data_IF_700198071072
#
_entry.id   IF_700198071072
#
_cell.length_a   1.000
_cell.length_b   1.000
_cell.length_c   1.000
_cell.angle_alpha   90.00
_cell.angle_beta   90.00
_cell.angle_gamma   90.00
#
_symmetry.space_group_name_H-M   'P 1'
#
loop_
_entity.id
_entity.type
_entity.pdbx_description
1 polymer ?
#
# COMPACT_ATOMS: atom_id res chain seq x y z
N UNK A 1 25.99 6.57 63.05
CA UNK A 1 25.45 6.13 61.86
C UNK A 1 23.89 6.81 61.81
N UNK A 2 23.53 7.78 61.11
CA UNK A 2 22.22 8.65 60.94
C UNK A 2 21.40 7.52 59.76
N UNK A 3 20.31 7.30 60.59
CA UNK A 3 19.27 6.38 59.41
C UNK A 3 18.28 7.27 58.78
N UNK A 4 18.64 7.81 57.82
CA UNK A 4 17.32 8.44 57.04
C UNK A 4 16.30 7.80 56.31
N UNK A 5 15.34 8.34 57.79
CA UNK A 5 14.07 7.79 57.42
C UNK A 5 13.01 8.76 56.37
N UNK A 6 12.82 8.24 55.37
CA UNK A 6 12.01 8.58 54.39
C UNK A 6 10.71 8.33 54.82
N UNK A 7 9.55 9.49 54.55
CA UNK A 7 8.49 9.44 54.95
C UNK A 7 7.34 8.07 53.46
N UNK A 8 6.63 7.78 54.18
CA UNK A 8 5.88 6.78 53.39
C UNK A 8 5.49 7.55 52.13
N UNK A 9 5.21 8.82 52.08
CA UNK A 9 4.48 9.88 50.73
C UNK A 9 5.60 9.91 50.45
N UNK A 10 6.80 10.22 50.87
CA UNK A 10 7.53 10.16 49.82
C UNK A 10 8.03 8.90 48.97
N UNK A 11 7.89 8.47 49.52
CA UNK A 11 8.05 6.88 49.11
C UNK A 11 7.29 6.69 47.62
N UNK A 12 5.75 6.70 47.94
CA UNK A 12 4.70 6.79 47.27
C UNK A 12 4.59 7.91 46.42
N UNK A 13 5.57 8.95 46.18
CA UNK A 13 5.71 10.02 45.22
C UNK A 13 6.14 9.41 44.60
N UNK A 14 7.50 8.95 44.94
CA UNK A 14 8.29 8.65 43.94
C UNK A 14 8.09 7.36 42.65
N UNK A 15 7.05 6.37 43.54
CA UNK A 15 6.72 5.38 42.69
C UNK A 15 5.74 6.14 41.69
N UNK A 16 5.14 6.78 42.04
CA UNK A 16 3.79 7.66 41.10
C UNK A 16 4.75 8.16 39.86
N UNK A 17 6.16 9.02 40.66
CA UNK A 17 6.78 9.41 39.23
C UNK A 17 6.86 8.60 38.33
N UNK A 18 7.79 7.16 38.87
CA UNK A 18 8.20 6.20 38.06
C UNK A 18 6.90 5.82 37.19
N UNK A 19 6.04 5.59 37.46
CA UNK A 19 4.71 5.20 36.49
C UNK A 19 4.55 5.99 35.79
N UNK A 20 4.38 7.30 36.08
CA UNK A 20 3.93 8.56 35.10
C UNK A 20 4.99 8.79 33.79
N UNK A 21 5.94 8.38 34.40
CA UNK A 21 7.17 8.44 33.54
C UNK A 21 7.14 7.01 32.39
N UNK A 22 6.82 5.74 32.59
CA UNK A 22 6.50 4.57 32.48
C UNK A 22 5.59 4.73 31.01
N UNK A 23 4.29 5.36 31.34
CA UNK A 23 2.94 5.33 30.68
C UNK A 23 3.07 6.64 29.78
N UNK A 24 3.68 7.58 30.08
CA UNK A 24 4.53 8.59 29.27
C UNK A 24 4.95 7.72 27.99
N UNK A 25 5.89 6.91 28.64
CA UNK A 25 6.51 6.46 27.10
C UNK A 25 5.88 5.19 26.47
N UNK A 26 5.30 4.63 27.29
CA UNK A 26 4.31 3.95 26.58
C UNK A 26 3.26 4.56 25.47
N UNK A 27 2.47 5.68 25.70
CA UNK A 27 1.29 6.80 25.44
C UNK A 27 2.48 7.36 24.10
N UNK A 28 3.49 7.59 24.21
CA UNK A 28 4.51 8.29 23.12
C UNK A 28 4.89 7.00 22.20
N UNK A 29 5.26 5.96 22.30
CA UNK A 29 5.23 4.62 21.59
C UNK A 29 4.02 4.60 20.86
N UNK A 30 3.01 4.34 21.31
CA UNK A 30 1.85 4.34 20.61
C UNK A 30 1.11 5.32 19.80
N UNK A 31 1.62 6.46 20.37
CA UNK A 31 1.28 7.47 19.05
C UNK A 31 2.11 7.33 17.51
N UNK A 32 3.20 7.21 17.84
CA UNK A 32 4.39 7.05 17.17
C UNK A 32 4.54 5.66 15.83
N UNK A 33 3.63 4.41 16.85
CA UNK A 33 2.97 3.24 15.74
C UNK A 33 1.49 3.90 15.22
N UNK A 34 0.76 4.77 15.78
CA UNK A 34 -0.34 4.84 14.86
C UNK A 34 -0.03 6.14 13.57
N UNK A 35 0.76 7.20 14.08
CA UNK A 35 1.17 7.82 12.82
C UNK A 35 0.88 7.29 11.33
N UNK A 36 1.85 5.85 11.46
CA UNK A 36 2.16 4.81 10.40
C UNK A 36 0.74 4.42 9.79
N UNK A 37 -0.60 3.86 10.95
CA UNK A 37 -1.62 3.09 10.31
C UNK A 37 -1.98 3.81 9.16
N UNK A 38 -2.45 5.24 8.72
CA UNK A 38 -2.78 5.51 8.13
C UNK A 38 -2.67 4.90 6.63
N UNK A 39 -1.13 5.23 6.27
CA UNK A 39 -0.30 4.77 5.28
C UNK A 39 -0.71 3.36 4.92
N UNK A 40 -0.94 2.39 6.09
CA UNK A 40 -1.11 0.90 6.01
C UNK A 40 -2.30 1.04 5.42
N UNK A 41 -3.34 1.42 6.05
CA UNK A 41 -4.83 1.24 5.69
C UNK A 41 -5.00 1.84 4.13
N UNK A 42 -4.11 2.74 3.97
CA UNK A 42 -4.72 3.46 2.55
C UNK A 42 -4.07 2.18 1.34
N UNK A 43 -2.25 1.50 2.07
CA UNK A 43 -1.88 0.71 1.24
C UNK A 43 -2.89 -0.82 0.81
N UNK A 44 -3.29 -1.27 2.31
CA UNK A 44 -4.01 -2.50 2.15
C UNK A 44 -5.60 -2.04 1.10
N UNK A 45 -6.22 -0.90 1.36
CA UNK A 45 -6.68 -0.63 0.56
C UNK A 45 -6.75 -0.52 -1.21
N UNK A 46 -5.77 0.26 -1.13
CA UNK A 46 -5.49 0.46 -3.20
C UNK A 46 -4.99 -1.09 -3.55
N UNK A 47 -4.49 -2.10 -2.58
CA UNK A 47 -4.01 -3.43 -3.36
C UNK A 47 -5.17 -4.24 -3.32
N UNK A 48 -6.54 -3.98 -2.11
CA UNK A 48 -7.67 -4.57 -2.80
C UNK A 48 -8.24 -3.91 -4.02
N UNK A 49 -8.21 -2.80 -4.32
CA UNK A 49 -8.92 -2.29 -5.70
C UNK A 49 -8.19 -2.22 -6.58
N UNK A 50 -6.42 -2.77 -6.46
CA UNK A 50 -6.01 -3.45 -7.64
C UNK A 50 -6.49 -4.74 -8.38
N UNK A 51 -6.64 -5.89 -7.17
CA UNK A 51 -7.57 -7.13 -7.59
C UNK A 51 -8.71 -6.89 -8.02
N UNK A 52 -9.37 -5.91 -8.29
CA UNK A 52 -10.74 -5.79 -8.08
C UNK A 52 -10.27 -5.05 -10.16
N UNK A 53 -9.57 -4.03 -10.24
CA UNK A 53 -8.92 -3.79 -11.33
C UNK A 53 -8.77 -4.33 -12.27
N UNK A 54 -7.75 -5.92 -11.80
CA UNK A 54 -7.35 -6.88 -12.87
C UNK A 54 -8.34 -7.62 -13.32
N UNK A 55 -9.32 -8.03 -12.74
CA UNK A 55 -10.45 -8.50 -13.29
C UNK A 55 -11.55 -7.50 -13.82
N UNK A 56 -11.31 -5.97 -13.94
CA UNK A 56 -12.20 -5.11 -14.83
C UNK A 56 -11.18 -5.37 -15.82
N UNK A 57 -9.48 -5.25 -16.02
CA UNK A 57 -9.18 -5.18 -17.18
C UNK A 57 -9.00 -6.74 -18.11
N UNK A 58 -9.30 -7.73 -17.42
CA UNK A 58 -9.64 -8.84 -17.88
C UNK A 58 -10.93 -8.72 -18.82
N UNK A 59 -11.53 -8.71 -17.97
CA UNK A 59 -13.63 -8.10 -18.44
C UNK A 59 -13.37 -7.29 -20.09
N UNK A 60 -13.20 -5.80 -19.86
CA UNK A 60 -12.68 -4.55 -20.93
C UNK A 60 -12.10 -5.58 -22.13
N UNK A 61 -11.12 -6.28 -21.68
CA UNK A 61 -10.21 -6.76 -22.88
C UNK A 61 -11.17 -7.96 -23.93
N UNK A 62 -11.91 -8.29 -23.51
CA UNK A 62 -12.89 -9.52 -24.27
C UNK A 62 -14.16 -8.13 -24.14
N UNK A 63 -14.74 -7.73 -23.70
CA UNK A 63 -15.98 -6.75 -24.23
C UNK A 63 -15.69 -5.20 -24.57
N UNK A 64 -14.73 -4.67 -24.06
CA UNK A 64 -14.85 -3.22 -23.92
C UNK A 64 -13.65 -2.61 -24.28
N UNK A 65 -12.84 -3.27 -25.47
CA UNK A 65 -11.70 -3.10 -25.89
C UNK A 65 -11.15 -1.37 -25.50
N UNK A 66 -12.17 -0.20 -25.90
CA UNK A 66 -11.89 1.12 -26.28
C UNK A 66 -11.69 1.78 -24.55
N UNK A 67 -12.15 0.76 -23.25
CA UNK A 67 -12.01 1.50 -22.09
C UNK A 67 -10.79 1.01 -21.27
N UNK A 68 -9.77 -0.33 -22.21
CA UNK A 68 -8.61 -0.95 -21.40
C UNK A 68 -7.82 0.55 -21.28
N UNK A 69 -7.30 1.05 -22.04
CA UNK A 69 -6.46 1.92 -22.45
C UNK A 69 -6.38 2.36 -21.04
N UNK A 70 -7.61 3.35 -20.78
CA UNK A 70 -7.93 3.77 -19.23
C UNK A 70 -7.93 3.07 -18.18
N UNK A 71 -8.40 1.96 -18.17
CA UNK A 71 -7.99 1.18 -17.16
C UNK A 71 -6.73 0.93 -16.28
N UNK A 72 -5.86 0.52 -18.16
CA UNK A 72 -4.35 0.20 -17.71
C UNK A 72 -3.78 1.49 -16.91
N UNK A 73 -4.01 2.86 -17.52
CA UNK A 73 -3.94 3.97 -16.51
C UNK A 73 -3.84 4.01 -15.16
N UNK A 74 -4.86 4.00 -15.07
CA UNK A 74 -5.52 3.85 -13.63
C UNK A 74 -5.29 2.77 -12.48
N UNK A 75 -4.79 1.35 -13.10
CA UNK A 75 -4.01 0.53 -12.41
C UNK A 75 -2.82 0.78 -12.04
N UNK A 76 -1.91 1.32 -13.16
CA UNK A 76 -0.77 2.23 -12.82
C UNK A 76 -0.37 3.18 -12.03
N UNK A 77 -1.36 4.10 -12.22
CA UNK A 77 -1.50 5.08 -10.95
C UNK A 77 -1.64 4.86 -9.77
N UNK A 78 -2.79 3.28 -9.35
CA UNK A 78 -2.85 2.98 -7.95
C UNK A 78 -1.84 1.98 -7.81
N UNK A 79 -1.35 1.25 -8.77
CA UNK A 79 0.22 0.84 -8.39
C UNK A 79 1.29 1.14 -7.69
N UNK A 80 0.98 2.56 -8.45
CA UNK A 80 2.23 3.42 -8.07
C UNK A 80 1.98 4.40 -7.13
N UNK A 81 0.49 4.53 -6.46
CA UNK A 81 0.31 5.42 -5.22
C UNK A 81 0.95 5.32 -3.41
N UNK A 82 1.27 6.84 -3.88
CA UNK A 82 2.55 6.85 -2.19
C UNK A 82 2.59 5.67 -1.24
N UNK A 83 1.06 5.63 -0.77
CA UNK A 83 1.28 4.63 -0.03
C UNK A 83 1.63 3.01 -0.22
N UNK A 84 1.60 2.52 -1.47
CA UNK A 84 2.33 1.38 -1.53
C UNK A 84 4.13 1.52 -1.89
N UNK A 85 4.33 2.91 -2.40
CA UNK A 85 5.91 3.53 -2.74
C UNK A 85 6.11 3.42 -1.21
N UNK A 86 5.99 3.93 -0.32
CA UNK A 86 6.25 3.99 1.43
C UNK A 86 6.43 2.41 2.03
N UNK A 87 6.35 1.83 1.20
CA UNK A 87 6.19 0.10 1.60
C UNK A 87 8.04 -0.25 1.92
N UNK A 88 8.50 0.72 0.21
CA UNK A 88 9.84 0.36 0.92
C UNK A 88 11.06 1.10 2.05
N UNK A 89 10.06 2.43 2.29
CA UNK A 89 10.43 3.55 3.37
C UNK A 89 10.44 3.16 4.88
N UNK A 90 9.22 2.02 5.21
CA UNK A 90 8.71 1.87 6.31
C UNK A 90 9.52 0.70 7.20
N UNK A 91 9.75 0.94 8.77
CA UNK A 91 10.82 0.08 9.14
C UNK A 91 10.37 -0.95 9.73
N UNK A 92 8.98 -1.35 10.08
CA UNK A 92 8.15 -2.48 10.67
C UNK A 92 7.51 -3.46 9.25
N UNK A 93 8.11 -2.95 8.10
CA UNK A 93 7.67 -3.81 6.60
C UNK A 93 8.84 -4.70 6.66
N UNK A 94 8.40 -6.13 6.42
CA UNK A 94 8.83 -7.21 6.43
C UNK A 94 9.59 -7.20 4.77
N UNK A 95 10.88 -7.66 4.55
CA UNK A 95 11.18 -8.08 3.03
C UNK A 95 10.59 -8.81 2.46
N UNK A 96 9.75 -9.80 2.61
CA UNK A 96 8.47 -10.53 1.75
C UNK A 96 7.62 -9.70 1.34
N UNK A 97 7.27 -8.80 2.26
CA UNK A 97 6.10 -7.58 1.35
C UNK A 97 6.83 -6.69 0.61
N UNK A 98 7.73 -6.14 0.75
CA UNK A 98 8.95 -5.39 -0.09
C UNK A 98 8.58 -5.79 -1.38
N UNK A 99 9.51 -7.32 -1.58
CA UNK A 99 9.22 -8.37 -2.70
C UNK A 99 8.12 -8.78 -2.93
N UNK A 100 7.35 -9.12 -2.59
CA UNK A 100 5.84 -9.15 -3.51
C UNK A 100 5.32 -7.63 -3.85
N UNK A 101 5.58 -6.64 -3.23
CA UNK A 101 5.45 -5.44 -4.10
C UNK A 101 6.10 -5.33 -5.31
N UNK A 102 7.44 -5.39 -5.15
CA UNK A 102 8.04 -5.14 -6.56
C UNK A 102 7.80 -6.86 -7.63
N UNK A 103 7.55 -7.82 -7.26
CA UNK A 103 6.84 -9.23 -7.60
C UNK A 103 5.93 -8.59 -8.60
N UNK A 104 4.94 -7.86 -7.57
CA UNK A 104 3.75 -7.42 -8.62
C UNK A 104 3.63 -6.49 -9.55
N UNK A 105 5.03 -5.36 -9.26
CA UNK A 105 5.34 -4.56 -10.86
C UNK A 105 5.58 -4.90 -11.27
N UNK A 106 6.48 -6.28 -11.51
CA UNK A 106 7.03 -6.72 -12.77
C UNK A 106 6.04 -7.40 -13.48
N UNK A 107 5.08 -8.40 -13.00
CA UNK A 107 3.93 -9.25 -13.48
C UNK A 107 2.83 -7.79 -13.72
N UNK A 108 2.56 -6.80 -13.73
CA UNK A 108 1.97 -5.92 -14.01
C UNK A 108 2.76 -5.06 -15.42
N UNK A 109 3.71 -4.82 -15.44
CA UNK A 109 4.64 -4.62 -16.83
C UNK A 109 4.42 -5.62 -18.18
N UNK A 110 4.28 -7.03 -17.30
CA UNK A 110 4.43 -7.84 -18.71
C UNK A 110 2.85 -7.86 -19.13
N UNK A 111 1.66 -7.69 -18.27
CA UNK A 111 0.11 -7.89 -18.42
C UNK A 111 -0.06 -6.51 -19.15
N UNK A 112 0.32 -5.44 -18.73
CA UNK A 112 0.39 -3.95 -19.57
C UNK A 112 0.82 -4.30 -21.00
N UNK A 113 2.08 -4.93 -21.65
CA UNK A 113 2.32 -4.82 -22.82
C UNK A 113 1.64 -6.20 -23.53
N UNK A 114 1.02 -7.17 -22.88
CA UNK A 114 0.39 -7.82 -23.68
C UNK A 114 -1.17 -7.54 -23.91
N UNK A 115 -2.09 -6.73 -23.10
CA UNK A 115 -3.20 -5.75 -23.29
C UNK A 115 -2.88 -5.15 -24.31
N UNK A 116 -2.05 -4.21 -24.60
CA UNK A 116 -1.69 -3.46 -25.20
C UNK A 116 -1.06 -3.69 -26.68
N UNK A 117 -0.47 -5.10 -26.69
CA UNK A 117 -0.53 -5.79 -28.26
C UNK A 117 -2.06 -6.69 -28.90
N UNK A 118 -2.51 -6.98 -27.80
CA UNK A 118 -4.14 -7.35 -27.72
C UNK A 118 -5.09 -6.40 -28.94
N UNK A 119 -4.81 -4.81 -28.24
CA UNK A 119 -5.36 -3.37 -28.52
C UNK A 119 -4.77 -3.56 -30.59
N UNK A 120 -3.15 -3.47 -29.99
CA UNK A 120 -2.62 -2.98 -31.76
C UNK A 120 -3.43 -4.19 -32.40
N UNK A 121 -3.11 -5.70 -32.26
CA UNK A 121 -3.73 -6.62 -32.87
C UNK A 121 -5.50 -6.58 -33.46
N UNK A 122 -6.36 -6.11 -32.75
CA UNK A 122 -7.44 -5.72 -32.93
C UNK A 122 -7.80 -4.59 -34.12
N UNK A 123 -6.93 -3.13 -33.69
CA UNK A 123 -7.31 -2.37 -34.43
C UNK A 123 -6.55 -3.04 -36.17
N UNK A 124 -5.74 -3.57 -36.25
CA UNK A 124 -4.85 -4.04 -37.42
C UNK A 124 -5.83 -5.18 -38.20
N UNK A 125 -6.89 -5.44 -37.61
CA UNK A 125 -7.73 -6.56 -38.25
C UNK A 125 -8.58 -5.84 -38.90
N UNK A 126 -9.17 -4.93 -37.59
CA UNK A 126 -10.79 -4.16 -38.22
C UNK A 126 -10.38 -2.89 -39.09
N UNK A 127 -9.68 -2.40 -39.36
CA UNK A 127 -9.02 -1.23 -40.30
C UNK A 127 -8.86 -1.72 -41.81
N UNK A 128 -7.88 -2.33 -42.17
CA UNK A 128 -8.37 -3.66 -43.52
C UNK A 128 -9.69 -4.08 -43.81
N UNK A 129 -10.25 -4.32 -43.12
CA UNK A 129 -11.85 -4.73 -43.24
C UNK A 129 -12.79 -3.73 -43.65
N UNK A 130 -12.57 -2.51 -42.94
CA UNK A 130 -13.60 -1.48 -42.73
C UNK A 130 -13.41 -0.42 -44.23
N UNK A 131 -11.94 -0.69 -45.24
CA UNK A 131 -12.19 0.02 -46.23
C UNK A 131 -12.35 -0.98 -47.40
N UNK A 132 -13.20 -1.99 -47.43
CA UNK A 132 -13.29 -3.39 -47.75
C UNK A 132 -14.92 -3.37 -48.26
N UNK A 133 -15.40 -1.82 -48.48
CA UNK A 133 -16.83 -1.83 -48.80
C UNK A 133 -16.55 -0.61 -50.16
#
# INVERSE_FOLDING_TARGET
>A
MVKIKHSVSTRIANYLIVIIIFVGVIASLSFALMAGNKSYAEAINVSGSLRMQSYRLLYEMEHELESVEKSLRQYRESLHSQSLLDIHHQFFVSEDVKSSYNNLIKRWEKMESLAKQKILLSINIILPTMWRK
#
